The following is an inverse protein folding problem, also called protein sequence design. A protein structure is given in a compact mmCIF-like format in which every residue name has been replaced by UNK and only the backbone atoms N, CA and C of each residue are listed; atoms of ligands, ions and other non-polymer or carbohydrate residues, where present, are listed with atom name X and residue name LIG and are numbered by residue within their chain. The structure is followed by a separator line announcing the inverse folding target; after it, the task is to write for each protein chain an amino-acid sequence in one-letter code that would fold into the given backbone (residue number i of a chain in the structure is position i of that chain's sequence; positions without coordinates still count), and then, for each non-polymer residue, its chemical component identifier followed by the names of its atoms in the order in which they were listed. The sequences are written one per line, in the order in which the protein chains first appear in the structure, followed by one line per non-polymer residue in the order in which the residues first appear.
data_IF_629480065417
#
_entry.id   IF_629480065417
#
_cell.length_a   1.000
_cell.length_b   1.000
_cell.length_c   1.000
_cell.angle_alpha   90.00
_cell.angle_beta   90.00
_cell.angle_gamma   90.00
#
_symmetry.space_group_name_H-M   'P 1'
#
loop_
_entity.id
_entity.type
_entity.pdbx_description
1 polymer ?
#
# COMPACT_ATOMS: atom_id res chain seq x y z
N UNK A 1 6.28 -6.05 21.02
CA UNK A 1 5.97 -5.61 20.08
C UNK A 1 6.41 -3.86 20.41
N UNK A 2 6.71 -3.30 19.39
CA UNK A 2 7.20 -1.67 18.67
C UNK A 2 6.12 -0.98 19.37
N UNK A 3 6.09 0.03 20.12
CA UNK A 3 4.96 0.69 20.32
C UNK A 3 4.24 1.78 18.96
N UNK A 4 5.11 2.18 17.55
CA UNK A 4 4.35 2.07 16.66
C UNK A 4 3.26 1.03 16.07
N UNK A 5 3.92 0.11 16.16
CA UNK A 5 2.90 -1.13 15.53
C UNK A 5 1.35 -1.31 16.32
N UNK A 6 1.94 -0.99 17.86
CA UNK A 6 0.55 -0.58 18.73
C UNK A 6 -0.21 -0.22 18.38
N UNK A 7 -0.17 1.03 17.73
CA UNK A 7 -0.35 2.34 17.52
C UNK A 7 -1.27 2.07 16.10
N UNK A 8 -0.65 2.04 14.85
CA UNK A 8 -1.00 0.82 14.24
C UNK A 8 -2.43 0.30 14.27
N UNK A 9 -1.97 -1.13 15.24
CA UNK A 9 -3.13 -1.85 14.98
C UNK A 9 -4.48 -1.10 16.08
N UNK A 10 -4.17 -0.39 16.87
CA UNK A 10 -5.06 0.76 17.55
C UNK A 10 -5.92 1.50 16.57
N UNK A 11 -5.22 2.12 14.88
CA UNK A 11 -6.28 2.18 14.01
C UNK A 11 -7.43 1.67 12.79
N UNK A 12 -7.10 0.36 13.53
CA UNK A 12 -7.39 -0.58 12.26
C UNK A 12 -8.80 -1.32 13.07
N UNK A 13 -9.68 -0.20 13.40
CA UNK A 13 -11.02 -0.07 13.86
C UNK A 13 -12.01 -0.36 12.43
N UNK A 14 -13.57 -1.14 12.91
CA UNK A 14 -14.63 -1.76 12.41
C UNK A 14 -14.24 -2.45 10.31
N UNK A 15 -13.22 -2.88 10.38
CA UNK A 15 -12.57 -3.83 9.50
C UNK A 15 -12.63 -3.09 8.27
N UNK A 16 -12.39 -3.69 6.96
CA UNK A 16 -11.87 -2.99 5.43
C UNK A 16 -13.22 -1.85 5.25
N UNK A 17 -12.71 -1.23 5.06
CA UNK A 17 -13.57 0.28 4.64
C UNK A 17 -12.86 0.62 3.07
N UNK A 18 -13.87 -0.35 1.80
CA UNK A 18 -13.11 0.27 0.34
C UNK A 18 -13.77 1.69 0.32
N UNK A 19 -13.23 2.42 -0.59
CA UNK A 19 -13.09 3.38 -1.22
C UNK A 19 -11.58 4.45 -1.29
N UNK A 20 -11.22 5.39 -2.03
CA UNK A 20 -9.70 6.15 -2.09
C UNK A 20 -9.87 7.19 -1.51
N UNK A 21 -11.46 8.31 -1.41
CA UNK A 21 -11.06 9.47 -0.85
C UNK A 21 -9.91 9.76 0.09
N UNK A 22 -10.14 8.96 1.39
CA UNK A 22 -9.22 8.85 2.40
C UNK A 22 -7.72 9.49 1.75
N UNK A 23 -6.95 7.84 1.16
CA UNK A 23 -6.09 7.99 0.88
C UNK A 23 -5.83 8.93 -0.47
N UNK A 24 -6.41 9.23 -1.18
CA UNK A 24 -6.20 10.38 -2.25
C UNK A 24 -6.14 11.99 -1.71
N UNK A 25 -6.76 12.40 -0.21
CA UNK A 25 -6.62 13.26 0.13
C UNK A 25 -5.42 13.48 1.12
N UNK A 26 -4.68 12.32 1.93
CA UNK A 26 -2.96 12.55 2.05
C UNK A 26 -2.46 12.32 0.96
N UNK A 27 -2.31 11.48 -0.03
CA UNK A 27 -1.21 11.39 -1.24
C UNK A 27 -1.61 13.17 -1.59
N UNK A 28 -2.55 14.06 -1.99
CA UNK A 28 -2.79 15.21 -2.47
C UNK A 28 -2.18 15.94 -1.25
N UNK A 29 -2.84 15.82 0.12
CA UNK A 29 -1.13 17.24 1.00
C UNK A 29 0.32 16.46 1.19
N UNK A 30 0.63 15.43 0.62
CA UNK A 30 2.27 14.78 0.62
C UNK A 30 2.73 14.88 -0.70
N UNK A 31 1.72 15.99 -2.11
CA UNK A 31 2.25 16.30 -3.65
C UNK A 31 2.64 15.11 -4.21
N UNK A 32 1.51 14.48 -4.09
CA UNK A 32 1.44 13.32 -5.15
C UNK A 32 2.82 12.34 -5.16
N UNK A 33 3.18 12.04 -4.21
CA UNK A 33 4.62 11.07 -3.87
C UNK A 33 4.52 10.11 -4.74
N UNK A 34 2.82 9.43 -5.04
CA UNK A 34 2.63 8.44 -5.82
C UNK A 34 2.98 8.08 -7.26
N UNK A 35 3.63 9.75 -8.04
CA UNK A 35 3.45 9.65 -9.01
C UNK A 35 5.33 10.05 -9.79
N UNK A 36 5.57 10.14 -8.50
CA UNK A 36 7.59 10.70 -8.73
C UNK A 36 7.96 9.04 -9.49
N UNK A 37 7.59 8.23 -9.36
CA UNK A 37 8.72 6.85 -10.16
C UNK A 37 7.27 5.93 -10.42
N UNK A 38 7.96 5.12 -11.46
CA UNK A 38 7.49 4.18 -12.33
C UNK A 38 6.94 3.38 -11.50
N UNK A 39 5.56 2.57 -11.53
CA UNK A 39 5.27 1.62 -10.90
C UNK A 39 4.44 0.76 -11.29
N UNK A 40 4.18 -0.91 -10.37
CA UNK A 40 3.49 -1.49 -10.96
C UNK A 40 2.57 -2.07 -9.94
N UNK A 41 1.48 -2.15 -10.27
CA UNK A 41 0.19 -2.28 -9.11
C UNK A 41 0.21 -3.90 -9.69
N UNK A 42 0.09 -4.78 -8.59
CA UNK A 42 -0.16 -6.67 -8.98
C UNK A 42 -1.57 -6.70 -8.03
N UNK A 43 -2.76 -6.95 -8.75
CA UNK A 43 -3.73 -7.26 -8.22
C UNK A 43 -3.93 -8.65 -8.40
N UNK A 44 -5.01 -9.67 -7.51
CA UNK A 44 -4.86 -11.01 -7.67
C UNK A 44 -5.31 -11.93 -6.54
N UNK A 45 -6.49 -12.71 -6.64
CA UNK A 45 -6.88 -13.58 -5.29
C UNK A 45 -5.71 -14.56 -5.04
N UNK A 46 -4.66 -14.82 -6.07
CA UNK A 46 -3.77 -15.99 -5.88
C UNK A 46 -2.58 -14.76 -6.27
N UNK A 47 -0.80 -15.45 -5.97
CA UNK A 47 0.07 -15.24 -6.58
C UNK A 47 0.47 -13.34 -7.13
N UNK A 48 -0.26 -12.42 -6.28
CA UNK A 48 0.45 -11.18 -6.10
C UNK A 48 2.02 -11.37 -5.28
N UNK A 49 1.95 -12.12 -4.16
CA UNK A 49 3.45 -12.07 -3.81
C UNK A 49 4.61 -12.51 -4.38
N UNK A 50 4.28 -14.01 -4.88
CA UNK A 50 4.80 -14.54 -5.85
C UNK A 50 5.71 -13.46 -7.33
N UNK A 51 4.46 -12.86 -8.23
CA UNK A 51 4.71 -12.80 -8.89
C UNK A 51 5.60 -11.27 -9.11
N UNK A 52 5.31 -10.18 -7.63
CA UNK A 52 5.70 -9.08 -7.36
C UNK A 52 7.21 -9.57 -7.04
N UNK A 53 7.73 -10.29 -6.18
CA UNK A 53 8.89 -10.86 -6.04
C UNK A 53 9.97 -11.11 -7.18
N UNK A 54 9.27 -11.93 -8.15
CA UNK A 54 10.12 -12.40 -9.66
C UNK A 54 10.06 -10.59 -10.22
N UNK A 55 8.70 -9.99 -10.90
CA UNK A 55 9.37 -8.94 -10.82
C UNK A 55 10.47 -8.05 -10.22
N UNK A 56 10.18 -7.75 -8.88
CA UNK A 56 11.64 -7.67 -8.25
C UNK A 56 12.73 -7.95 -8.65
N UNK A 57 13.09 -9.20 -8.80
CA UNK A 57 14.28 -9.87 -8.81
C UNK A 57 14.40 -10.10 -10.58
N UNK A 58 13.33 -9.48 -11.50
CA UNK A 58 14.18 -9.10 -12.91
C UNK A 58 14.62 -7.52 -13.41
N UNK A 59 13.87 -6.57 -12.66
CA UNK A 59 13.48 -5.67 -12.53
C UNK A 59 14.72 -4.59 -11.66
N UNK A 60 15.80 -5.38 -10.89
CA UNK A 60 16.37 -5.15 -9.78
C UNK A 60 18.08 -4.70 -10.36
#
# INVERSE_FOLDING_TARGET
MSEHLAWLDSLQGSGIRPGLDRMRAVLRALRRPERAYPSIIVAGTNGKGSTSATLASILA
#
